data_IF_503229095187
#
_entry.id   IF_503229095187
#
_cell.length_a   1.000
_cell.length_b   1.000
_cell.length_c   1.000
_cell.angle_alpha   90.00
_cell.angle_beta   90.00
_cell.angle_gamma   90.00
#
_symmetry.space_group_name_H-M   'P 1'
#
loop_
_entity.id
_entity.type
_entity.pdbx_description
1 polymer ?
#
# COMPACT_ATOMS: atom_id res chain seq x y z
N UNK A 1 18.90 0.05 13.20
CA UNK A 1 17.45 -0.16 13.64
C UNK A 1 16.34 -0.55 12.61
N UNK A 2 15.71 -1.78 12.45
CA UNK A 2 14.78 -1.21 11.25
C UNK A 2 13.58 -0.76 11.38
N UNK A 3 13.33 -0.32 9.83
CA UNK A 3 12.26 1.00 9.89
C UNK A 3 10.92 0.39 10.77
N UNK A 4 10.65 -1.06 10.79
CA UNK A 4 9.37 -1.66 11.32
C UNK A 4 10.07 -1.24 13.19
N UNK A 5 10.72 -1.41 13.64
CA UNK A 5 11.23 -1.07 15.00
C UNK A 5 11.13 0.49 14.89
N UNK A 6 11.68 1.26 14.19
CA UNK A 6 11.42 2.89 14.47
C UNK A 6 9.46 3.31 14.28
N UNK A 7 9.09 2.51 13.39
CA UNK A 7 7.60 2.91 13.32
C UNK A 7 7.03 2.15 14.34
N UNK A 8 7.18 1.53 14.95
CA UNK A 8 6.65 1.07 16.40
C UNK A 8 7.20 1.64 17.30
N UNK A 9 8.32 2.05 17.22
CA UNK A 9 9.17 3.05 18.57
C UNK A 9 7.81 4.11 18.28
N UNK A 10 7.94 5.48 17.44
CA UNK A 10 6.93 5.83 17.25
C UNK A 10 5.47 6.09 17.96
N UNK A 11 4.88 4.69 17.39
CA UNK A 11 3.58 4.32 17.55
C UNK A 11 3.68 4.41 19.36
N UNK A 12 4.41 3.84 19.63
CA UNK A 12 4.08 3.79 21.00
C UNK A 12 4.30 5.43 21.95
N UNK A 13 4.95 5.82 21.15
CA UNK A 13 4.94 7.74 21.67
C UNK A 13 3.91 7.89 21.58
N UNK A 14 3.49 7.93 20.43
CA UNK A 14 1.93 8.07 19.83
C UNK A 14 1.41 8.04 20.85
N UNK A 15 1.00 7.00 20.78
CA UNK A 15 -0.55 6.51 21.73
C UNK A 15 0.14 6.82 23.27
N UNK A 16 0.91 6.45 23.86
CA UNK A 16 1.14 7.40 25.20
C UNK A 16 1.06 8.94 25.03
N UNK A 17 1.28 9.74 24.50
CA UNK A 17 1.14 11.02 24.12
C UNK A 17 -0.87 11.76 24.30
N UNK A 18 -0.92 10.41 23.31
CA UNK A 18 -2.51 11.05 23.03
C UNK A 18 -3.49 10.14 23.48
N UNK A 19 -2.86 9.41 24.66
CA UNK A 19 -3.86 8.33 25.67
C UNK A 19 -4.83 7.71 24.67
N UNK A 20 -4.57 6.58 23.46
CA UNK A 20 -4.93 6.11 22.69
C UNK A 20 -4.69 5.05 23.44
N UNK A 21 -6.17 3.71 22.92
CA UNK A 21 -5.60 2.40 23.65
C UNK A 21 -4.70 1.60 22.31
N UNK A 22 -3.64 0.76 23.02
CA UNK A 22 -2.64 0.20 22.04
C UNK A 22 -2.21 -1.20 22.60
N UNK A 23 -2.30 -2.00 21.85
CA UNK A 23 -2.23 -3.25 22.41
C UNK A 23 -0.19 -4.28 21.39
N UNK A 24 0.30 -4.48 21.74
CA UNK A 24 1.36 -5.16 21.14
C UNK A 24 1.60 -6.59 20.55
N UNK A 25 1.53 -6.41 19.08
CA UNK A 25 1.97 -7.92 18.42
C UNK A 25 3.13 -7.95 18.66
N UNK A 26 3.56 -9.38 19.26
CA UNK A 26 5.24 -9.93 19.49
C UNK A 26 5.29 -11.01 18.68
N UNK A 27 6.78 -11.18 18.40
CA UNK A 27 7.05 -12.21 17.14
C UNK A 27 7.56 -11.47 15.71
N UNK A 28 8.03 -12.32 14.72
CA UNK A 28 8.31 -11.68 12.92
C UNK A 28 7.48 -10.67 13.02
N UNK A 29 6.44 -10.93 13.10
CA UNK A 29 5.17 -9.76 12.01
C UNK A 29 5.15 -9.01 13.54
N UNK A 30 5.72 -8.53 14.76
CA UNK A 30 5.74 -7.30 15.32
C UNK A 30 5.20 -6.04 15.25
N UNK A 31 4.00 -5.42 15.72
CA UNK A 31 3.53 -4.38 15.27
C UNK A 31 2.68 -3.72 16.55
N UNK A 32 2.51 -2.23 16.96
CA UNK A 32 2.06 -1.71 18.12
C UNK A 32 0.11 -1.93 16.80
N UNK A 33 -0.93 -2.07 18.01
CA UNK A 33 -2.66 -2.40 17.34
C UNK A 33 -3.03 -1.24 17.72
N UNK A 34 -3.41 -0.18 17.33
CA UNK A 34 -4.22 0.94 18.06
C UNK A 34 -5.95 0.38 18.05
N UNK A 35 -6.36 0.55 19.05
CA UNK A 35 -7.53 -0.04 19.63
C UNK A 35 -8.95 1.39 19.14
N UNK A 36 -10.01 1.35 19.81
CA UNK A 36 -10.84 2.16 19.06
C UNK A 36 -11.43 2.94 21.03
N UNK A 37 -11.05 4.27 20.40
CA UNK A 37 -11.37 5.01 21.69
C UNK A 37 -13.15 4.67 22.41
N UNK A 38 -13.76 5.45 23.48
CA UNK A 38 -14.63 5.25 23.82
C UNK A 38 -16.00 5.58 23.00
N UNK A 39 -15.16 6.47 22.07
CA UNK A 39 -16.25 7.21 20.94
C UNK A 39 -16.42 5.92 19.93
N UNK A 40 -15.75 4.86 19.91
CA UNK A 40 -16.07 3.73 18.98
C UNK A 40 -15.10 4.44 17.61
N UNK A 41 -13.80 5.75 17.69
CA UNK A 41 -13.45 6.11 16.88
C UNK A 41 -11.70 5.23 16.87
N UNK A 42 -11.63 4.68 15.33
CA UNK A 42 -10.12 3.66 15.16
C UNK A 42 -8.85 5.12 15.39
N UNK A 43 -7.97 4.81 16.75
CA UNK A 43 -7.04 5.75 17.08
C UNK A 43 -5.69 5.20 15.93
N UNK A 44 -5.44 4.44 14.98
CA UNK A 44 -4.63 4.21 13.94
C UNK A 44 -5.43 5.63 12.83
N UNK A 45 -6.14 6.09 12.90
CA UNK A 45 -6.60 7.33 12.01
C UNK A 45 -6.95 8.80 12.17
N UNK A 46 -6.20 9.44 11.50
CA UNK A 46 -6.78 11.08 11.78
C UNK A 46 -8.93 11.02 11.72
N UNK A 47 -8.57 12.14 12.68
CA UNK A 47 -10.40 12.00 13.20
C UNK A 47 -11.67 12.22 11.85
N UNK A 48 -10.79 13.31 11.14
CA UNK A 48 -11.30 13.45 9.95
C UNK A 48 -11.59 12.52 8.85
N UNK A 49 -10.28 11.52 8.46
CA UNK A 49 -10.18 10.32 7.59
C UNK A 49 -11.30 9.19 8.15
N UNK A 50 -11.28 9.07 9.72
CA UNK A 50 -11.88 8.34 9.95
C UNK A 50 -13.48 8.52 9.50
N UNK A 51 -14.40 9.47 10.24
CA UNK A 51 -15.43 10.00 9.69
C UNK A 51 -15.93 9.91 8.25
N UNK A 52 -14.43 10.32 7.02
CA UNK A 52 -14.80 10.22 6.00
C UNK A 52 -15.23 8.62 5.31
N UNK A 53 -14.19 8.16 6.33
CA UNK A 53 -14.58 6.60 5.76
C UNK A 53 -15.78 5.36 6.43
N UNK A 54 -16.36 6.37 7.56
CA UNK A 54 -17.17 5.44 7.94
C UNK A 54 -18.59 6.28 7.02
N UNK A 55 -18.77 6.92 6.63
CA UNK A 55 -19.68 8.05 5.74
C UNK A 55 -20.02 7.32 4.50
N UNK A 56 -18.84 6.69 4.11
CA UNK A 56 -18.60 5.66 2.45
C UNK A 56 -18.82 4.21 2.89
N UNK A 57 -19.94 3.35 2.41
CA UNK A 57 -20.01 1.92 2.63
C UNK A 57 -18.55 1.23 2.10
N UNK A 58 -18.33 1.82 0.88
CA UNK A 58 -17.40 1.04 0.48
C UNK A 58 -16.08 0.89 1.19
N UNK A 59 -15.40 2.23 1.47
CA UNK A 59 -14.57 2.20 2.65
C UNK A 59 -14.35 1.65 4.15
N UNK A 60 -15.38 1.99 4.36
CA UNK A 60 -15.98 1.42 5.89
C UNK A 60 -15.90 -0.31 6.05
N UNK A 61 -16.51 -1.04 5.13
CA UNK A 61 -16.11 -2.12 4.94
C UNK A 61 -14.37 -2.71 4.92
N UNK A 62 -13.60 -1.69 4.59
CA UNK A 62 -12.06 -2.02 4.60
C UNK A 62 -11.85 -2.24 6.22
N UNK A 63 -12.43 -1.63 7.61
CA UNK A 63 -12.32 -1.28 8.79
C UNK A 63 -12.61 -2.67 9.33
N UNK A 64 -13.50 -3.85 8.45
CA UNK A 64 -14.14 -4.38 9.18
C UNK A 64 -12.74 -6.60 9.28
N UNK A 65 -12.04 -6.06 8.08
CA UNK A 65 -11.07 -7.27 7.58
C UNK A 65 -10.20 -7.63 8.94
N UNK A 66 -10.30 -8.70 9.87
CA UNK A 66 -9.86 -8.89 10.96
C UNK A 66 -8.14 -9.56 10.83
N UNK A 67 -7.47 -9.13 11.59
CA UNK A 67 -5.60 -8.92 11.35
C UNK A 67 -5.76 -10.55 11.63
N UNK A 68 -4.66 -10.88 10.46
CA UNK A 68 -4.30 -12.69 10.70
C UNK A 68 -3.87 -12.72 11.70
N UNK A 69 -3.03 -12.24 12.81
CA UNK A 69 -2.34 -12.79 13.80
C UNK A 69 -3.42 -12.74 15.16
N UNK A 70 -5.14 -12.30 15.08
CA UNK A 70 -5.79 -12.16 15.46
C UNK A 70 -6.17 -14.17 16.30
N UNK A 71 -6.27 -14.63 15.38
CA UNK A 71 -6.74 -16.30 15.99
C UNK A 71 -5.50 -16.62 16.68
N UNK A 72 -4.20 -16.06 16.66
CA UNK A 72 -3.02 -17.25 17.71
C UNK A 72 -2.81 -16.15 18.89
N UNK A 73 -3.52 -14.95 19.08
CA UNK A 73 -3.46 -13.81 19.81
C UNK A 73 -4.45 -13.63 21.31
N UNK A 74 -5.83 -14.86 21.22
CA UNK A 74 -6.93 -14.50 21.72
C UNK A 74 -7.00 -14.53 22.60
N UNK A 75 -5.70 -14.56 23.85
CA UNK A 75 -5.29 -14.71 24.60
C UNK A 75 -5.17 -13.61 25.49
N UNK A 76 -4.62 -12.59 24.93
CA UNK A 76 -4.04 -11.15 25.32
C UNK A 76 -4.36 -9.95 24.28
N UNK A 77 -5.95 -9.80 23.98
CA UNK A 77 -6.62 -8.95 23.62
C UNK A 77 -7.62 -8.46 24.22
N UNK A 78 -8.22 -7.31 24.38
CA UNK A 78 -9.76 -7.11 24.72
C UNK A 78 -10.63 -6.81 23.95
N UNK A 79 -10.01 -7.56 22.98
CA UNK A 79 -11.10 -6.52 21.34
C UNK A 79 -10.51 -7.35 20.02
N UNK A 80 -11.40 -7.52 19.39
CA UNK A 80 -11.08 -7.89 18.07
C UNK A 80 -9.89 -7.30 17.29
N UNK A 81 -8.64 -7.88 16.73
CA UNK A 81 -7.66 -6.91 16.13
C UNK A 81 -8.44 -6.88 14.65
N UNK A 82 -8.18 -5.91 13.77
CA UNK A 82 -8.75 -5.31 12.50
C UNK A 82 -6.99 -5.35 11.66
N UNK A 83 -6.92 -5.47 10.45
CA UNK A 83 -5.77 -5.07 9.47
C UNK A 83 -4.94 -3.71 9.71
N UNK A 84 -5.99 -2.84 9.57
CA UNK A 84 -5.93 -1.33 9.72
C UNK A 84 -5.83 -0.98 11.29
N UNK A 85 -5.87 -1.66 11.83
CA UNK A 85 -5.23 -1.02 13.27
C UNK A 85 -3.59 -1.07 13.61
N UNK A 86 -2.94 -1.92 12.69
CA UNK A 86 -1.57 -2.16 12.71
C UNK A 86 -1.13 -0.90 12.22
N UNK A 87 -0.04 -0.01 12.84
CA UNK A 87 0.77 1.07 12.89
C UNK A 87 1.79 1.00 11.57
N UNK A 88 2.06 -0.56 11.40
CA UNK A 88 3.05 -0.14 10.40
C UNK A 88 2.17 -1.27 8.73
N UNK A 89 0.51 -0.55 8.90
CA UNK A 89 0.21 -1.09 7.52
C UNK A 89 0.08 0.02 6.71
N UNK A 90 0.63 -0.33 5.28
CA UNK A 90 0.35 0.21 4.49
C UNK A 90 -0.84 0.79 3.97
N UNK A 91 -1.70 -0.37 3.73
CA UNK A 91 -3.23 0.04 3.59
C UNK A 91 -3.86 1.08 4.59
N UNK A 92 -3.03 1.28 5.96
CA UNK A 92 -3.73 2.22 6.77
C UNK A 92 -3.10 3.66 6.52
N UNK A 93 -2.05 3.70 6.28
CA UNK A 93 -1.38 5.00 5.55
C UNK A 93 -2.35 5.25 4.50
N UNK A 94 -2.13 4.59 3.36
CA UNK A 94 -3.14 4.76 2.11
C UNK A 94 -4.58 5.11 2.47
N UNK A 95 -5.22 4.96 3.68
CA UNK A 95 -6.19 5.60 3.94
C UNK A 95 -6.31 6.93 4.24
N UNK A 96 -5.30 6.86 5.34
CA UNK A 96 -4.89 8.36 6.00
C UNK A 96 -4.67 9.56 5.39
N UNK A 97 -4.01 9.17 3.70
CA UNK A 97 -3.51 10.20 3.02
C UNK A 97 -5.32 10.47 2.07
N UNK A 98 -5.79 9.17 1.05
CA UNK A 98 -6.33 9.19 0.24
C UNK A 98 -8.05 9.30 0.79
N UNK A 99 -8.51 8.87 1.87
CA UNK A 99 -9.41 9.02 2.68
C UNK A 99 -9.56 10.77 3.14
N UNK A 100 -9.05 11.42 3.39
CA UNK A 100 -8.97 12.57 3.76
C UNK A 100 -9.55 13.94 2.97
N UNK A 101 -10.30 14.37 3.66
CA UNK A 101 -11.08 15.68 3.20
C UNK A 101 -10.60 16.56 1.93
N UNK A 102 -9.50 17.04 2.06
CA UNK A 102 -8.03 17.89 1.71
C UNK A 102 -7.68 16.90 0.47
N UNK A 103 -7.47 15.53 0.69
CA UNK A 103 -6.69 15.13 -0.91
C UNK A 103 -7.61 15.49 -1.57
N UNK A 104 -8.56 14.88 -1.47
CA UNK A 104 -9.64 15.10 -3.31
C UNK A 104 -9.40 15.92 -3.85
N UNK A 105 -9.45 17.12 -3.03
CA UNK A 105 -9.47 18.69 -3.53
C UNK A 105 -7.65 19.13 -4.18
N UNK A 106 -6.72 18.07 -3.36
CA UNK A 106 -5.07 18.29 -3.40
C UNK A 106 -4.90 18.42 -5.30
N UNK A 107 -5.00 19.80 -5.88
CA UNK A 107 -4.38 19.47 -7.55
C UNK A 107 -2.83 19.25 -7.48
N UNK A 108 -2.08 19.01 -6.81
CA UNK A 108 -0.96 19.18 -6.30
C UNK A 108 -0.69 17.30 -6.40
N UNK A 109 -1.31 16.78 -4.87
CA UNK A 109 -1.20 15.16 -5.43
C UNK A 109 -1.73 14.34 -6.32
N UNK A 110 -3.36 15.08 -7.08
CA UNK A 110 -3.14 14.33 -8.11
C UNK A 110 -2.38 14.31 -9.38
N UNK A 111 -1.91 15.89 -9.34
CA UNK A 111 -0.93 16.22 -10.55
C UNK A 111 0.42 14.95 -10.57
N UNK A 112 0.62 14.50 -9.38
CA UNK A 112 1.88 13.87 -9.11
C UNK A 112 1.04 12.39 -9.31
N UNK A 113 0.10 12.19 -9.04
CA UNK A 113 -0.24 10.62 -9.58
C UNK A 113 -0.63 10.55 -11.00
N UNK A 114 -0.78 11.92 -11.89
CA UNK A 114 -1.13 11.58 -13.20
C UNK A 114 -2.42 11.84 -13.36
N UNK A 115 -3.76 12.03 -12.26
CA UNK A 115 -4.94 11.78 -12.32
C UNK A 115 -5.08 13.30 -12.24
N UNK A 116 -6.56 13.36 -12.80
CA UNK A 116 -7.65 14.38 -12.54
C UNK A 116 -8.13 15.07 -11.19
N UNK A 117 -7.90 15.64 -10.28
CA UNK A 117 -8.22 16.34 -9.23
C UNK A 117 -9.95 16.13 -8.97
N UNK A 118 -9.96 15.25 -8.15
CA UNK A 118 -11.43 14.73 -7.79
C UNK A 118 -11.57 13.54 -8.11
N UNK A 119 -11.13 13.01 -8.43
CA UNK A 119 -11.25 11.13 -8.76
C UNK A 119 -10.88 10.48 -7.42
N UNK A 120 -12.10 10.23 -6.81
CA UNK A 120 -12.52 8.78 -5.84
C UNK A 120 -11.44 7.72 -5.48
N UNK A 121 -10.69 7.68 -4.65
CA UNK A 121 -9.78 6.03 -4.25
C UNK A 121 -11.30 5.16 -3.92
N UNK A 122 -10.78 3.54 -4.85
CA UNK A 122 -11.27 2.40 -4.53
C UNK A 122 -10.66 2.01 -3.71
N UNK A 123 -10.59 0.81 -2.76
CA UNK A 123 -9.44 0.61 -2.00
C UNK A 123 -10.07 -1.32 -2.09
N UNK A 124 -8.84 -2.58 -2.47
CA UNK A 124 -8.68 -3.58 -2.33
C UNK A 124 -9.43 -4.19 -3.74
N UNK A 125 -9.29 -3.49 -4.69
CA UNK A 125 -10.17 -3.97 -6.05
C UNK A 125 -9.31 -5.35 -6.75
N UNK A 126 -10.24 -6.07 -7.63
CA UNK A 126 -9.88 -6.76 -8.51
C UNK A 126 -9.81 -6.78 -9.63
N UNK A 127 -8.32 -6.42 -10.12
CA UNK A 127 -8.47 -6.21 -11.95
C UNK A 127 -9.25 -6.80 -12.94
N UNK A 128 -8.91 -8.31 -12.20
CA UNK A 128 -9.59 -9.27 -13.54
C UNK A 128 -8.83 -9.74 -14.11
N UNK A 129 -7.26 -9.82 -14.40
CA UNK A 129 -6.37 -9.78 -14.85
C UNK A 129 -6.42 -11.06 -15.52
N UNK A 130 -6.87 -11.43 -17.22
CA UNK A 130 -7.01 -12.39 -17.44
C UNK A 130 -5.76 -13.73 -17.70
N UNK A 131 -6.24 -14.75 -17.63
CA UNK A 131 -5.08 -15.69 -17.25
C UNK A 131 -5.18 -17.10 -18.12
N UNK A 132 -4.50 -17.65 -19.08
CA UNK A 132 -4.60 -18.53 -19.99
C UNK A 132 -5.76 -19.33 -19.73
N UNK A 133 -6.24 -19.98 -18.65
CA UNK A 133 -7.48 -20.47 -18.49
C UNK A 133 -8.94 -20.16 -18.93
N UNK A 134 -8.89 -18.74 -19.39
CA UNK A 134 -9.80 -18.19 -19.41
C UNK A 134 -10.50 -17.20 -18.29
N UNK A 135 -9.75 -17.68 -17.15
CA UNK A 135 -10.54 -16.98 -16.02
C UNK A 135 -9.55 -15.79 -15.81
N UNK A 136 -10.46 -15.28 -14.70
CA UNK A 136 -9.58 -13.56 -14.32
C UNK A 136 -8.94 -13.79 -12.51
N UNK A 137 -7.42 -13.61 -12.56
CA UNK A 137 -6.82 -13.12 -10.79
C UNK A 137 -8.00 -12.63 -10.67
N UNK A 138 -8.10 -13.28 -9.09
CA UNK A 138 -8.87 -12.93 -8.00
C UNK A 138 -8.24 -11.96 -7.31
N UNK A 139 -6.69 -11.74 -7.23
CA UNK A 139 -6.06 -10.82 -6.11
C UNK A 139 -6.69 -9.48 -6.35
N UNK A 140 -6.80 -9.08 -5.19
CA UNK A 140 -6.75 -7.63 -4.74
C UNK A 140 -5.20 -6.47 -4.78
N UNK A 141 -5.93 -5.81 -5.80
CA UNK A 141 -4.25 -4.35 -5.88
C UNK A 141 -4.85 -3.30 -4.60
N UNK A 142 -4.12 -2.75 -4.33
CA UNK A 142 -4.37 -2.31 -2.82
C UNK A 142 -5.38 -1.00 -2.75
N UNK A 143 -5.09 -0.28 -3.91
CA UNK A 143 -5.92 0.96 -4.30
C UNK A 143 -6.08 1.27 -6.03
N UNK A 144 -7.23 1.65 -6.26
CA UNK A 144 -7.38 2.30 -7.97
C UNK A 144 -7.62 4.27 -7.51
N UNK A 145 -7.57 4.81 -8.15
CA UNK A 145 -7.76 6.40 -8.16
C UNK A 145 -7.61 6.94 -9.56
N UNK A 146 -9.23 7.11 -10.34
CA UNK A 146 -9.15 6.95 -11.71
C UNK A 146 -8.64 6.39 -12.43
N UNK A 147 -7.59 6.32 -13.24
CA UNK A 147 -6.65 5.42 -13.78
C UNK A 147 -5.58 4.77 -13.84
N UNK A 148 -5.43 4.95 -12.40
CA UNK A 148 -4.39 4.73 -11.95
C UNK A 148 -4.82 3.44 -11.07
N UNK A 149 -4.23 2.66 -11.07
CA UNK A 149 -3.89 1.14 -10.11
C UNK A 149 -2.18 1.22 -9.12
N UNK A 150 -2.98 1.37 -8.20
CA UNK A 150 -1.79 1.54 -6.87
C UNK A 150 -1.34 -0.09 -6.18
N UNK A 151 -0.22 -0.15 -5.97
CA UNK A 151 0.83 -1.34 -4.71
C UNK A 151 1.00 -0.57 -3.66
N UNK A 152 0.94 -0.63 -2.81
CA UNK A 152 1.95 0.32 -1.29
C UNK A 152 2.40 -0.56 -0.69
N UNK A 153 3.49 -0.02 -0.27
CA UNK A 153 4.42 -1.19 0.25
C UNK A 153 4.99 -0.04 1.77
N UNK A 154 4.96 -0.10 2.88
CA UNK A 154 5.59 0.41 4.15
C UNK A 154 6.61 -0.39 5.01
N UNK A 155 6.35 -1.12 5.45
CA UNK A 155 7.22 -2.00 6.09
C UNK A 155 7.23 -3.42 5.79
N UNK A 156 6.79 -3.91 4.98
CA UNK A 156 6.98 -5.43 4.13
C UNK A 156 8.31 -5.82 3.41
N UNK A 157 8.28 -7.03 3.75
CA UNK A 157 9.90 -7.33 3.29
C UNK A 157 10.24 -7.24 1.85
N UNK A 158 9.35 -7.41 1.21
CA UNK A 158 9.03 -8.12 -0.41
C UNK A 158 7.68 -7.81 -0.98
N UNK A 159 7.70 -8.00 -2.34
CA UNK A 159 6.69 -8.01 -3.32
C UNK A 159 6.39 -9.33 -3.56
N UNK A 160 6.20 -10.71 -2.63
CA UNK A 160 5.94 -11.84 -2.91
C UNK A 160 6.78 -12.52 -3.65
N UNK A 161 7.35 -13.51 -3.57
CA UNK A 161 8.04 -14.87 -4.59
C UNK A 161 6.80 -15.88 -4.39
N UNK A 162 7.07 -16.12 -6.08
CA UNK A 162 6.31 -17.03 -6.57
C UNK A 162 7.14 -18.00 -7.43
N UNK A 163 6.30 -19.11 -7.58
CA UNK A 163 7.29 -20.22 -8.41
C UNK A 163 6.79 -20.31 -9.91
N UNK A 164 7.20 -20.67 -10.82
CA UNK A 164 7.52 -20.18 -12.52
C UNK A 164 6.00 -20.56 -12.29
N UNK A 165 5.42 -21.23 -12.43
CA UNK A 165 4.13 -21.61 -12.73
C UNK A 165 3.01 -20.71 -12.32
N UNK A 166 2.79 -20.05 -11.77
CA UNK A 166 2.10 -18.79 -11.23
C UNK A 166 2.63 -17.45 -11.96
N UNK A 167 3.58 -17.33 -12.77
CA UNK A 167 3.78 -16.37 -13.75
C UNK A 167 3.32 -16.90 -15.27
N UNK A 168 3.55 -17.55 -15.76
CA UNK A 168 3.07 -18.49 -16.86
C UNK A 168 1.78 -18.65 -17.29
N UNK A 169 0.76 -18.35 -16.23
CA UNK A 169 -0.88 -18.74 -15.91
C UNK A 169 -1.30 -17.54 -16.69
N UNK A 170 -0.52 -16.07 -16.92
CA UNK A 170 -1.41 -15.62 -17.43
C UNK A 170 -1.23 -15.46 -18.93
N UNK A 171 -2.29 -14.66 -19.31
CA UNK A 171 -2.38 -14.84 -21.27
C UNK A 171 -1.60 -14.15 -21.81
N UNK A 172 -1.06 -13.13 -21.54
CA UNK A 172 -0.34 -12.10 -22.31
C UNK A 172 1.01 -11.92 -21.51
N UNK A 173 1.54 -12.81 -20.64
CA UNK A 173 2.91 -13.15 -20.20
C UNK A 173 3.99 -12.80 -20.47
N UNK A 174 3.92 -13.53 -21.85
CA UNK A 174 5.10 -13.36 -23.04
C UNK A 174 4.99 -12.08 -23.56
N UNK A 175 4.34 -11.60 -23.74
CA UNK A 175 3.57 -10.10 -24.71
C UNK A 175 4.30 -8.92 -24.16
N UNK A 176 3.68 -9.41 -22.81
CA UNK A 176 4.50 -7.96 -22.04
C UNK A 176 5.72 -8.05 -20.72
N UNK A 177 5.86 -9.18 -20.66
CA UNK A 177 7.40 -9.58 -19.93
C UNK A 177 8.69 -10.20 -20.59
N UNK A 178 9.42 -9.59 -20.46
CA UNK A 178 10.82 -10.49 -20.94
C UNK A 178 11.14 -11.40 -20.25
N UNK A 179 9.90 -12.35 -19.89
CA UNK A 179 10.69 -14.06 -18.54
C UNK A 179 12.19 -14.22 -18.54
N UNK A 180 12.89 -14.07 -19.74
CA UNK A 180 14.23 -14.26 -19.40
C UNK A 180 15.10 -13.40 -18.91
N UNK A 181 14.85 -12.50 -19.04
CA UNK A 181 15.15 -10.76 -18.12
C UNK A 181 15.15 -10.52 -16.80
N UNK A 182 13.62 -11.49 -16.12
CA UNK A 182 13.26 -10.98 -15.07
C UNK A 182 14.30 -11.74 -13.51
N UNK A 183 14.25 -10.99 -12.56
CA UNK A 183 15.03 -11.84 -11.42
C UNK A 183 14.75 -13.07 -11.37
N UNK A 184 15.35 -13.89 -10.49
CA UNK A 184 15.45 -14.76 -10.63
C UNK A 184 16.01 -15.72 -8.95
N UNK A 185 15.38 -16.43 -8.33
CA UNK A 185 16.12 -16.63 -7.10
C UNK A 185 17.07 -18.46 -7.49
N UNK A 186 17.59 -18.40 -6.74
CA UNK A 186 19.05 -19.72 -6.76
C UNK A 186 17.77 -20.84 -7.10
N UNK A 187 16.61 -21.05 -6.48
CA UNK A 187 15.66 -22.42 -6.77
C UNK A 187 14.62 -21.89 -7.72
N UNK A 188 15.05 -21.10 -8.61
CA UNK A 188 13.95 -21.01 -10.13
C UNK A 188 13.03 -20.13 -9.74
N UNK A 189 12.27 -19.79 -7.99
CA UNK A 189 11.06 -19.04 -8.34
C UNK A 189 11.66 -17.26 -8.42
N UNK A 190 10.56 -16.38 -8.38
CA UNK A 190 10.84 -15.25 -8.93
C UNK A 190 10.29 -14.03 -7.97
N UNK A 191 11.34 -13.52 -7.43
CA UNK A 191 10.77 -12.21 -6.69
C UNK A 191 10.12 -11.27 -7.49
N UNK A 192 9.32 -10.23 -6.71
CA UNK A 192 8.94 -9.36 -7.31
C UNK A 192 7.22 -9.70 -7.60
N UNK A 193 6.58 -10.74 -7.52
CA UNK A 193 5.68 -11.34 -8.32
C UNK A 193 4.78 -10.41 -8.04
N UNK A 194 3.87 -9.46 -7.24
CA UNK A 194 2.92 -8.45 -7.26
C UNK A 194 3.31 -7.80 -7.92
N UNK A 195 4.35 -7.19 -8.30
CA UNK A 195 4.78 -6.30 -9.42
C UNK A 195 4.47 -6.66 -10.65
N UNK A 196 4.86 -7.73 -11.07
CA UNK A 196 4.59 -8.47 -12.53
C UNK A 196 3.21 -8.21 -12.67
N UNK A 197 2.41 -8.83 -10.97
CA UNK A 197 0.78 -8.89 -11.36
C UNK A 197 0.25 -7.58 -12.21
N UNK A 198 1.22 -6.73 -11.48
CA UNK A 198 0.50 -5.21 -11.43
C UNK A 198 0.69 -4.51 -12.73
N UNK A 199 1.54 -4.88 -12.97
CA UNK A 199 2.16 -4.25 -14.91
C UNK A 199 1.09 -5.08 -15.73
N UNK A 200 1.04 -6.08 -15.50
CA UNK A 200 -0.07 -7.42 -16.48
C UNK A 200 -1.68 -6.74 -16.34
N UNK A 201 -1.94 -6.67 -14.72
CA UNK A 201 -3.44 -5.61 -14.93
C UNK A 201 -3.43 -4.49 -15.47
N UNK A 202 -2.22 -3.39 -15.38
CA UNK A 202 -2.30 -2.17 -16.14
C UNK A 202 -2.28 -2.47 -17.51
N UNK A 203 -1.67 -3.58 -18.32
CA UNK A 203 -1.48 -4.12 -19.77
C UNK A 203 -3.07 -4.38 -20.00
N UNK A 204 -3.74 -5.21 -19.35
CA UNK A 204 -5.09 -5.91 -19.67
C UNK A 204 -6.11 -4.76 -19.69
N UNK A 205 -5.59 -4.25 -19.04
CA UNK A 205 -7.02 -2.42 -18.43
C UNK A 205 -7.02 -1.82 -18.92
N UNK A 206 -5.77 -1.23 -19.93
CA UNK A 206 -5.41 -0.47 -20.29
C UNK A 206 -5.18 0.72 -19.08
N UNK A 207 -5.16 0.64 -18.10
CA UNK A 207 -4.52 1.36 -16.89
C UNK A 207 -3.11 1.85 -16.30
N UNK A 208 -2.90 2.78 -15.64
CA UNK A 208 -1.37 2.98 -15.11
C UNK A 208 -1.07 1.95 -13.94
N UNK A 209 -0.09 2.03 -13.72
CA UNK A 209 0.44 1.22 -12.28
C UNK A 209 1.41 1.72 -11.81
N UNK A 210 0.96 2.57 -10.30
CA UNK A 210 2.24 2.60 -9.25
C UNK A 210 2.46 2.10 -8.09
N UNK A 211 4.00 1.76 -7.97
CA UNK A 211 4.24 1.45 -6.53
C UNK A 211 4.77 2.64 -5.34
N UNK A 212 3.71 2.56 -4.49
CA UNK A 212 4.22 3.82 -3.17
C UNK A 212 4.95 2.76 -2.53
N UNK A 213 5.96 3.51 -2.26
CA UNK A 213 7.00 2.60 -1.45
C UNK A 213 7.84 3.82 0.06
N UNK A 214 7.96 3.68 0.96
CA UNK A 214 8.87 4.28 1.63
C UNK A 214 10.11 4.43 1.07
N UNK A 215 10.79 5.88 0.65
CA UNK A 215 12.23 6.45 0.05
C UNK A 215 13.34 5.49 0.94
N UNK A 216 12.80 5.41 2.36
CA UNK A 216 13.97 4.74 2.89
C UNK A 216 14.35 2.82 2.91
N UNK A 217 13.31 2.30 1.61
CA UNK A 217 13.64 1.32 0.88
C UNK A 217 14.22 1.31 -0.39
N UNK A 218 15.37 1.40 -0.06
CA UNK A 218 16.11 1.13 -1.40
C UNK A 218 15.85 -0.19 -1.97
N UNK A 219 15.68 -1.10 -1.47
CA UNK A 219 15.47 -2.59 -1.98
C UNK A 219 14.18 -2.94 -2.51
N UNK A 220 12.75 -1.78 -2.23
CA UNK A 220 11.79 -2.57 -2.49
C UNK A 220 12.15 -1.47 -4.04
N UNK A 221 12.40 -0.31 -4.20
CA UNK A 221 12.70 0.86 -5.37
C UNK A 221 13.35 -0.12 -6.32
N UNK A 222 14.56 -0.57 -5.40
CA UNK A 222 15.24 -1.53 -6.96
C UNK A 222 14.73 -2.75 -7.59
N UNK A 223 13.85 -3.62 -6.84
CA UNK A 223 12.86 -4.61 -7.05
C UNK A 223 12.26 -4.13 -8.25
N UNK A 224 11.37 -2.81 -8.12
CA UNK A 224 10.46 -2.56 -8.94
C UNK A 224 10.97 -2.18 -10.44
N UNK A 225 12.20 -1.25 -10.14
CA UNK A 225 13.16 -0.96 -11.04
C UNK A 225 13.60 -2.39 -11.88
N UNK A 226 13.84 -3.42 -11.32
CA UNK A 226 14.59 -4.83 -11.83
C UNK A 226 13.38 -5.36 -13.16
N UNK A 227 11.79 -4.81 -12.55
CA UNK A 227 10.44 -5.68 -12.97
C UNK A 227 10.37 -5.07 -13.94
N UNK A 228 10.67 -3.13 -14.07
CA UNK A 228 10.20 -2.78 -15.02
C UNK A 228 11.12 -2.40 -16.30
N UNK A 229 12.44 -2.78 -16.22
CA UNK A 229 13.49 -3.49 -17.15
C UNK A 229 13.10 -4.21 -18.35
N UNK A 230 12.02 -4.99 -17.68
CA UNK A 230 11.89 -6.21 -18.14
C UNK A 230 10.43 -6.10 -19.11
N UNK A 231 10.00 -4.67 -18.80
CA UNK A 231 8.57 -4.68 -19.57
C UNK A 231 9.13 -4.72 -21.06
N UNK A 232 8.59 -5.25 -21.86
CA UNK A 232 8.49 -5.23 -23.60
C UNK A 232 7.51 -3.95 -24.07
N UNK A 233 6.33 -4.06 -23.92
CA UNK A 233 5.92 -2.66 -24.63
C UNK A 233 6.57 -1.02 -24.25
N UNK A 234 6.69 -0.72 -25.38
CA UNK A 234 7.22 0.77 -24.60
C UNK A 234 6.16 1.83 -24.13
N UNK A 235 4.57 1.59 -24.43
CA UNK A 235 4.03 2.29 -24.06
C UNK A 235 2.99 1.56 -22.39
N UNK A 236 3.48 0.75 -22.32
CA UNK A 236 2.99 0.05 -20.79
C UNK A 236 4.11 0.78 -20.21
N UNK A 237 5.70 0.58 -20.43
CA UNK A 237 6.67 1.54 -19.50
C UNK A 237 6.33 2.75 -19.06
N UNK A 238 5.86 3.38 -20.16
CA UNK A 238 5.23 4.86 -19.92
C UNK A 238 4.54 5.18 -19.06
N UNK A 239 3.83 4.23 -18.77
CA UNK A 239 1.85 4.47 -17.74
C UNK A 239 2.73 3.82 -16.23
N UNK A 240 4.03 2.87 -16.04
CA UNK A 240 4.46 2.16 -15.12
C UNK A 240 5.04 3.60 -14.09
N UNK A 241 4.87 3.55 -12.85
CA UNK A 241 5.83 4.59 -11.71
C UNK A 241 5.88 4.42 -10.67
N UNK A 242 6.91 4.33 -9.95
CA UNK A 242 7.14 4.47 -8.79
C UNK A 242 7.27 6.36 -8.07
N UNK A 243 6.45 5.91 -6.62
CA UNK A 243 6.34 7.26 -6.37
C UNK A 243 6.42 7.04 -4.68
N UNK A 244 7.30 7.91 -4.09
CA UNK A 244 7.81 7.49 -2.37
C UNK A 244 6.86 8.13 -1.75
N UNK A 245 6.13 7.39 -0.39
CA UNK A 245 5.50 8.27 0.63
C UNK A 245 5.88 9.71 0.78
N UNK A 246 7.20 9.81 1.36
CA UNK A 246 8.05 11.65 1.10
C UNK A 246 7.95 12.26 -0.28
N UNK A 247 7.25 11.49 -1.28
CA UNK A 247 6.57 12.60 -2.62
C UNK A 247 5.22 12.77 -2.37
N UNK A 248 4.51 11.90 -2.08
CA UNK A 248 3.22 12.16 -1.94
C UNK A 248 2.96 13.19 -0.47
N UNK A 249 3.73 13.15 0.81
CA UNK A 249 3.70 13.93 1.73
C UNK A 249 4.06 15.47 1.47
N UNK A 250 4.25 15.51 0.62
CA UNK A 250 5.24 16.99 0.04
C UNK A 250 4.49 17.44 -0.47
N UNK A 251 3.04 16.79 -0.98
CA UNK A 251 1.85 17.56 -1.45
C UNK A 251 0.90 17.92 -0.83
N UNK A 252 0.72 17.50 0.51
CA UNK A 252 -0.14 17.31 1.69
C UNK A 252 -0.15 18.78 2.77
N UNK A 253 -1.17 19.58 2.68
CA UNK A 253 -0.91 20.05 4.03
C UNK A 253 -0.29 19.96 5.15
N UNK A 254 0.02 21.03 5.74
CA UNK A 254 1.52 21.17 7.01
C UNK A 254 0.49 20.02 8.07
N UNK A 255 -0.18 20.04 8.49
CA UNK A 255 -0.81 19.61 9.79
C UNK A 255 -1.19 18.00 9.44
N UNK A 256 -1.38 17.46 8.04
CA UNK A 256 -1.33 15.96 7.48
C UNK A 256 0.56 15.36 7.39
N UNK A 257 1.07 16.56 6.94
CA UNK A 257 2.68 16.31 7.43
C UNK A 257 3.47 16.05 8.55
N UNK A 258 2.83 17.04 9.40
CA UNK A 258 3.04 16.60 10.90
C UNK A 258 2.58 15.03 11.38
N UNK A 259 1.09 15.10 11.24
CA UNK A 259 1.16 13.73 11.47
C UNK A 259 2.00 12.43 10.75
N UNK A 260 2.03 12.76 8.98
CA UNK A 260 2.81 11.74 8.55
C UNK A 260 4.20 11.62 9.61
N UNK A 261 4.38 12.42 9.35
CA UNK A 261 6.60 12.74 10.25
C UNK A 261 6.23 12.14 11.66
N UNK A 262 5.19 12.29 12.50
CA UNK A 262 5.00 12.01 13.85
C UNK A 262 4.75 10.94 14.29
N UNK A 263 3.73 9.86 13.14
CA UNK A 263 3.50 8.50 12.86
C UNK A 263 4.37 7.42 12.59
N UNK A 264 4.86 8.36 11.02
CA UNK A 264 5.51 7.14 10.50
C UNK A 264 6.88 7.74 10.11
N UNK A 265 7.57 8.74 10.53
CA UNK A 265 8.82 9.52 10.19
C UNK A 265 8.91 10.12 8.67
N UNK A 266 7.88 10.35 8.15
CA UNK A 266 7.30 10.58 6.50
C UNK A 266 7.94 12.06 6.54
N UNK A 267 8.86 12.57 5.79
CA UNK A 267 8.52 13.59 5.89
C UNK A 267 8.88 14.17 4.26
N UNK A 268 8.46 15.49 4.05
CA UNK A 268 8.71 15.98 2.60
C UNK A 268 9.33 15.97 1.93
N UNK A 269 10.18 15.27 1.24
CA UNK A 269 11.28 15.11 -0.20
C UNK A 269 11.27 16.97 -0.22
N UNK A 270 12.80 17.08 0.13
CA UNK A 270 13.03 18.62 0.20
C UNK A 270 13.25 18.75 -1.48
N UNK A 271 13.65 17.84 -2.49
CA UNK A 271 14.37 17.62 -3.76
C UNK A 271 12.58 17.70 -4.78
N UNK A 272 11.77 18.08 -4.53
CA UNK A 272 10.42 18.62 -5.16
C UNK A 272 10.50 19.96 -5.42
N UNK A 273 11.76 20.56 -6.18
CA UNK A 273 11.91 21.34 -7.50
C UNK A 273 11.16 21.46 -8.81
#
# INVERSE_FOLDING_TARGET
MSLRDELNFRARLWAKMHGCMAAELGGEASSVLFGCNEAGRRDNFLPEVHAEILARPAWARRLEKVHTAYRRSRARADWPWRELDAAVSSDALLMNIFCHPASSRNTALHALLGEAAGSEPEFGIRPRTPLASGRGDTTEIDMRIGHLLVEAKLTESDFQIAPERLIHRYRDIEEVIDIASLPRLEDGRFPGYQLVRGALAAHATGLSFAVLCDARRPDLIESWLQVQRCIRPLELRIRLKLLTWQEIAATLESGHQGFLGARYGIFPSSDIR
#
